data_IF_984520123821
#
_entry.id   IF_984520123821
#
_cell.length_a   1.000
_cell.length_b   1.000
_cell.length_c   1.000
_cell.angle_alpha   90.00
_cell.angle_beta   90.00
_cell.angle_gamma   90.00
#
_symmetry.space_group_name_H-M   'P 1'
#
loop_
_entity.id
_entity.type
_entity.pdbx_description
1 polymer ?
#
# COMPACT_ATOMS: atom_id res chain seq x y z
N UNK A 1 -7.23 5.69 -14.83
CA UNK A 1 -8.09 6.60 -14.12
C UNK A 1 -6.77 6.61 -12.47
N UNK A 2 -6.89 8.12 -12.15
CA UNK A 2 -5.86 8.24 -10.92
C UNK A 2 -7.27 8.47 -9.98
N UNK A 3 -7.95 7.61 -9.18
CA UNK A 3 -8.74 7.86 -7.98
C UNK A 3 -8.54 6.74 -6.84
N UNK A 4 -8.46 7.52 -5.78
CA UNK A 4 -8.02 6.15 -4.41
C UNK A 4 -9.87 6.19 -3.67
N UNK A 5 -10.75 5.23 -3.51
CA UNK A 5 -11.97 5.13 -3.27
C UNK A 5 -12.30 4.38 -1.64
N UNK A 6 -12.61 4.91 -0.51
CA UNK A 6 -12.41 4.38 0.04
C UNK A 6 -14.67 4.26 0.18
N UNK A 7 -14.71 2.69 0.46
CA UNK A 7 -16.53 2.35 0.45
C UNK A 7 -16.51 2.69 2.09
N UNK A 8 -17.77 2.82 2.47
CA UNK A 8 -18.22 3.08 3.26
C UNK A 8 -18.22 2.41 4.96
N UNK A 9 -18.00 0.86 4.13
CA UNK A 9 -17.87 -0.76 4.44
C UNK A 9 -16.93 -0.56 5.17
N UNK A 10 -15.80 0.19 4.16
CA UNK A 10 -14.50 0.07 5.51
C UNK A 10 -13.62 1.42 6.46
N UNK A 11 -14.90 1.95 6.84
CA UNK A 11 -15.11 3.19 7.79
C UNK A 11 -15.88 2.76 8.92
N UNK A 12 -15.37 1.25 9.72
CA UNK A 12 -15.94 1.06 10.66
C UNK A 12 -14.98 0.38 11.69
N UNK A 13 -15.55 -0.18 12.81
CA UNK A 13 -14.58 -0.89 13.57
C UNK A 13 -14.11 -2.56 12.99
N UNK A 14 -12.65 -2.40 12.71
CA UNK A 14 -11.96 -2.13 13.66
C UNK A 14 -11.07 -1.45 12.60
N UNK A 15 -11.26 -0.75 11.50
CA UNK A 15 -10.33 -0.01 10.79
C UNK A 15 -10.53 1.21 11.29
N UNK A 16 -11.75 1.73 11.66
CA UNK A 16 -12.38 3.42 11.98
C UNK A 16 -12.82 3.67 12.94
N UNK A 17 -12.71 4.13 13.59
CA UNK A 17 -13.69 5.10 14.45
C UNK A 17 -13.39 6.39 15.35
N UNK A 18 -14.08 7.23 15.37
CA UNK A 18 -14.34 8.19 15.72
C UNK A 18 -13.83 8.95 17.22
N UNK A 19 -14.08 7.94 17.91
CA UNK A 19 -14.05 7.76 19.46
C UNK A 19 -12.72 7.23 19.41
N UNK A 20 -11.74 6.40 18.52
CA UNK A 20 -10.44 5.82 18.60
C UNK A 20 -9.55 6.89 18.99
N UNK A 21 -8.42 6.74 19.89
CA UNK A 21 -6.99 7.44 19.65
C UNK A 21 -6.48 7.54 18.04
N UNK A 22 -6.10 8.55 18.00
CA UNK A 22 -5.72 9.07 16.60
C UNK A 22 -4.41 7.61 16.26
N UNK A 23 -3.17 7.40 17.01
CA UNK A 23 -2.79 6.29 17.05
C UNK A 23 -3.47 5.09 16.37
N UNK A 24 -4.75 4.62 16.87
CA UNK A 24 -5.61 3.59 16.49
C UNK A 24 -5.67 3.71 14.76
N UNK A 25 -6.97 5.11 14.51
CA UNK A 25 -6.97 4.84 13.43
C UNK A 25 -6.05 5.31 12.08
N UNK A 26 -4.96 6.38 12.83
CA UNK A 26 -4.10 6.13 11.60
C UNK A 26 -3.14 4.63 11.45
N UNK A 27 -2.86 3.97 12.38
CA UNK A 27 -2.46 2.39 12.61
C UNK A 27 -3.19 1.78 11.46
N UNK A 28 -4.52 1.79 11.62
CA UNK A 28 -5.31 1.24 11.00
C UNK A 28 -6.03 1.49 9.63
N UNK A 29 -6.67 2.31 9.72
CA UNK A 29 -7.48 3.07 7.97
C UNK A 29 -6.21 3.67 8.00
N UNK A 30 -5.14 4.70 8.33
CA UNK A 30 -4.34 5.49 8.02
C UNK A 30 -3.57 4.50 6.85
N UNK A 31 -2.76 3.22 7.28
CA UNK A 31 -2.31 2.48 7.10
C UNK A 31 -2.85 1.84 5.56
N UNK A 32 -3.41 1.42 5.43
CA UNK A 32 -5.04 1.43 3.98
C UNK A 32 -4.53 2.56 3.21
N UNK A 33 -5.11 3.96 3.93
CA UNK A 33 -5.00 5.22 2.56
C UNK A 33 -3.56 5.21 1.55
N UNK A 34 -2.64 4.70 2.82
CA UNK A 34 -0.93 5.17 2.58
C UNK A 34 -0.82 3.67 1.52
N UNK A 35 -1.29 2.53 1.89
CA UNK A 35 -0.99 1.51 0.88
C UNK A 35 -2.17 1.97 -0.83
N UNK A 36 -2.88 2.51 -0.55
CA UNK A 36 -3.67 2.57 -1.88
C UNK A 36 -3.03 3.72 -2.59
N UNK A 37 -2.72 4.82 -1.86
CA UNK A 37 -1.64 5.76 -2.52
C UNK A 37 -0.45 4.81 -2.97
N UNK A 38 0.35 4.22 -2.28
CA UNK A 38 1.63 3.65 -2.53
C UNK A 38 1.28 2.75 -3.78
N UNK A 39 0.04 1.92 -4.21
CA UNK A 39 -0.40 1.59 -5.51
C UNK A 39 0.34 2.00 -6.49
N UNK A 40 -0.28 3.41 -6.49
CA UNK A 40 0.06 4.58 -7.67
C UNK A 40 1.57 4.89 -7.80
N UNK A 41 2.12 4.00 -7.01
CA UNK A 41 3.68 4.00 -7.11
C UNK A 41 4.37 2.84 -6.93
N UNK A 42 3.51 1.49 -6.66
CA UNK A 42 4.48 0.32 -7.02
C UNK A 42 4.83 0.16 -8.56
N UNK A 43 5.47 -1.61 -8.76
CA UNK A 43 6.23 -1.59 -9.69
C UNK A 43 5.16 -1.65 -11.45
N UNK A 44 3.68 -1.45 -10.92
CA UNK A 44 3.13 -1.30 -12.32
C UNK A 44 2.83 0.34 -12.97
N UNK A 45 3.08 1.46 -11.78
CA UNK A 45 3.22 3.06 -11.70
C UNK A 45 4.77 2.97 -12.51
N UNK A 46 5.99 2.32 -12.02
CA UNK A 46 7.10 2.22 -12.00
C UNK A 46 8.04 1.57 -13.12
N UNK A 47 7.28 0.31 -13.66
CA UNK A 47 8.11 -0.13 -14.68
C UNK A 47 7.62 0.17 -16.30
N UNK A 48 7.40 1.51 -16.35
CA UNK A 48 7.52 1.85 -18.08
C UNK A 48 8.36 3.06 -17.73
N UNK A 49 9.88 2.79 -18.79
CA UNK A 49 10.04 3.47 -18.98
C UNK A 49 9.44 4.87 -19.94
N UNK A 50 9.72 5.92 -20.39
CA UNK A 50 9.13 6.19 -21.26
C UNK A 50 8.68 5.71 -22.58
N UNK A 51 9.32 4.63 -22.71
CA UNK A 51 9.11 3.64 -23.95
C UNK A 51 8.18 2.80 -23.93
N UNK A 52 7.60 2.17 -22.19
CA UNK A 52 6.85 1.21 -22.10
C UNK A 52 7.12 -0.40 -21.63
N UNK A 53 8.76 0.01 -21.70
CA UNK A 53 9.16 -1.53 -21.00
C UNK A 53 9.37 -1.50 -19.68
N UNK A 54 8.96 -3.21 -19.49
CA UNK A 54 9.52 -3.56 -17.97
C UNK A 54 10.62 -4.23 -17.63
N UNK A 55 11.78 -3.61 -17.17
CA UNK A 55 13.02 -4.03 -16.56
C UNK A 55 12.81 -4.85 -14.74
N UNK A 56 12.43 -5.93 -14.68
CA UNK A 56 12.40 -6.50 -13.45
C UNK A 56 14.10 -6.22 -12.89
N UNK A 57 13.80 -5.34 -11.62
CA UNK A 57 15.04 -5.50 -10.68
C UNK A 57 15.36 -6.14 -9.50
N UNK A 58 14.50 -7.38 -9.30
CA UNK A 58 14.40 -8.24 -8.53
C UNK A 58 14.50 -9.60 -8.69
N UNK A 59 16.01 -10.16 -8.82
CA UNK A 59 16.14 -11.73 -8.65
C UNK A 59 15.68 -12.18 -7.41
N UNK A 60 14.04 -13.07 -7.78
CA UNK A 60 13.01 -13.47 -6.50
C UNK A 60 13.95 -14.91 -6.06
N UNK A 61 13.97 -14.93 -4.98
CA UNK A 61 14.35 -15.70 -3.98
C UNK A 61 13.44 -16.41 -3.44
N UNK A 62 12.66 -17.65 -3.78
CA UNK A 62 11.21 -18.04 -3.44
C UNK A 62 11.35 -18.03 -2.10
N UNK A 63 11.17 -17.62 -0.72
CA UNK A 63 10.69 -18.30 0.37
C UNK A 63 9.34 -18.92 0.38
N UNK A 64 8.71 -20.05 0.23
CA UNK A 64 7.84 -20.96 0.36
C UNK A 64 6.60 -20.42 -0.47
N UNK A 65 5.95 -20.79 -0.52
CA UNK A 65 4.31 -21.14 -1.34
C UNK A 65 4.08 -19.57 -2.16
N UNK A 66 4.75 -18.24 -1.71
CA UNK A 66 4.38 -17.14 -2.28
C UNK A 66 5.54 -16.63 -3.02
N UNK A 67 5.21 -16.61 -4.22
CA UNK A 67 5.38 -16.03 -5.11
C UNK A 67 6.21 -14.09 -4.60
N UNK A 68 7.61 -14.46 -4.79
CA UNK A 68 8.08 -13.11 -4.65
C UNK A 68 7.89 -11.82 -5.68
N UNK A 69 7.41 -12.55 -7.12
CA UNK A 69 7.14 -11.92 -8.12
C UNK A 69 5.86 -11.26 -8.05
N UNK A 70 4.65 -12.62 -7.70
CA UNK A 70 2.90 -11.68 -7.44
C UNK A 70 2.49 -11.01 -7.00
N UNK A 71 3.75 -11.09 -5.32
CA UNK A 71 3.77 -10.48 -4.21
C UNK A 71 3.78 -9.05 -3.96
N UNK A 72 5.11 -8.91 -5.21
CA UNK A 72 5.89 -8.03 -5.03
C UNK A 72 5.21 -5.80 -4.74
N UNK A 73 4.24 -6.31 -5.47
CA UNK A 73 3.44 -4.51 -5.34
C UNK A 73 3.02 -4.51 -4.44
N UNK A 74 2.03 -5.48 -3.76
CA UNK A 74 1.01 -5.03 -2.41
C UNK A 74 2.87 -5.28 -1.34
N UNK A 75 3.52 -6.02 -1.30
CA UNK A 75 4.44 -5.73 -0.15
C UNK A 75 4.95 -4.30 -0.22
N UNK A 76 5.17 -3.65 -1.31
CA UNK A 76 5.71 -2.40 -1.47
C UNK A 76 4.19 -1.59 -0.72
N UNK A 77 3.13 -1.73 -1.24
CA UNK A 77 2.07 -0.60 -0.78
C UNK A 77 2.02 -0.83 0.84
N UNK A 78 1.99 -2.22 1.12
CA UNK A 78 1.89 -2.62 2.90
C UNK A 78 3.24 -1.39 3.62
N UNK A 79 4.19 -2.08 2.95
CA UNK A 79 5.65 -1.17 3.58
C UNK A 79 5.23 0.69 3.41
N UNK A 80 5.33 0.96 2.34
CA UNK A 80 5.30 2.54 1.95
C UNK A 80 3.82 2.80 2.88
N UNK A 81 2.42 2.14 3.08
CA UNK A 81 1.41 2.95 3.76
C UNK A 81 1.90 2.61 5.15
N UNK A 82 2.27 1.73 5.74
CA UNK A 82 2.50 2.11 7.11
C UNK A 82 3.40 2.69 7.66
N UNK A 83 4.39 2.95 6.67
CA UNK A 83 5.89 4.26 7.08
C UNK A 83 4.63 5.61 6.72
N UNK A 84 3.99 6.04 5.76
CA UNK A 84 3.40 6.84 5.53
C UNK A 84 2.16 7.59 6.45
N UNK A 85 1.63 6.33 6.99
CA UNK A 85 1.03 6.70 7.88
C UNK A 85 1.55 6.96 9.32
N UNK A 86 2.45 6.49 9.75
CA UNK A 86 3.40 6.05 10.95
C UNK A 86 3.57 8.08 11.06
N UNK A 87 4.25 7.91 9.64
CA UNK A 87 4.65 9.73 9.40
C UNK A 87 3.10 11.18 9.63
N UNK A 88 2.27 10.13 9.23
CA UNK A 88 1.34 11.44 9.89
C UNK A 88 0.82 11.44 10.68
N UNK A 89 1.11 10.51 11.59
CA UNK A 89 0.29 10.61 13.07
C UNK A 89 1.44 11.38 14.14
N UNK A 90 3.07 11.90 13.83
CA UNK A 90 3.95 12.55 14.40
C UNK A 90 4.40 13.52 13.82
#
# INVERSE_FOLDING_TARGET
MNQIVFRAAILQKPLFDGLFDASQNFGAIGTVIGHEITHEFDNYGRKLDGDGNLSPEVTGAVLGNISGQISLGETIADNGGLKTSFHAYH
#
